data_IF_897249984966
#
_entry.id   IF_897249984966
#
_cell.length_a   1.000
_cell.length_b   1.000
_cell.length_c   1.000
_cell.angle_alpha   90.00
_cell.angle_beta   90.00
_cell.angle_gamma   90.00
#
_symmetry.space_group_name_H-M   'P 1'
#
loop_
_entity.id
_entity.type
_entity.pdbx_description
1 polymer ?
#
# COMPACT_ATOMS: atom_id res chain seq x y z
N UNK A 1 35.35 -17.78 -11.40
CA UNK A 1 34.17 -17.23 -11.49
C UNK A 1 34.92 -17.10 -9.41
N UNK A 2 34.43 -15.65 -8.93
CA UNK A 2 34.39 -15.25 -7.35
C UNK A 2 32.79 -15.54 -6.90
N UNK A 3 32.58 -15.55 -5.76
CA UNK A 3 31.68 -15.35 -5.04
C UNK A 3 31.71 -14.25 -4.49
N UNK A 4 30.51 -13.59 -3.50
CA UNK A 4 30.03 -12.03 -3.10
C UNK A 4 31.83 -12.26 -1.90
N UNK A 5 31.60 -13.29 -1.05
CA UNK A 5 32.91 -13.11 -0.36
C UNK A 5 34.56 -13.03 -1.46
N UNK A 6 34.25 -13.28 -2.48
CA UNK A 6 35.94 -13.18 -3.14
C UNK A 6 36.41 -14.57 -3.16
N UNK A 7 35.50 -15.78 -2.47
CA UNK A 7 36.50 -17.13 -3.13
C UNK A 7 35.72 -17.48 -4.09
N UNK A 8 36.75 -18.55 -4.83
CA UNK A 8 36.79 -19.19 -5.60
C UNK A 8 35.46 -20.46 -5.64
N UNK A 9 34.26 -20.07 -6.73
CA UNK A 9 32.80 -20.68 -6.53
C UNK A 9 33.06 -22.31 -6.59
N UNK A 10 33.22 -23.51 -5.76
CA UNK A 10 33.20 -24.35 -6.51
C UNK A 10 32.25 -25.04 -7.33
N UNK A 11 32.56 -25.92 -8.16
CA UNK A 11 31.45 -26.67 -9.34
C UNK A 11 31.55 -28.25 -8.86
N UNK A 12 30.08 -28.48 -9.59
CA UNK A 12 29.32 -29.89 -9.54
C UNK A 12 30.27 -30.84 -10.37
N UNK A 13 29.58 -32.03 -10.24
CA UNK A 13 30.34 -33.01 -11.03
C UNK A 13 30.19 -32.29 -12.54
N UNK A 14 29.43 -32.05 -13.36
CA UNK A 14 28.76 -31.64 -14.51
C UNK A 14 29.51 -30.18 -15.43
N UNK A 15 30.46 -29.81 -14.20
CA UNK A 15 31.00 -28.51 -14.50
C UNK A 15 29.95 -26.95 -14.09
N UNK A 16 29.09 -26.47 -13.39
CA UNK A 16 28.32 -25.65 -13.56
C UNK A 16 28.80 -24.90 -11.91
N UNK A 17 29.42 -23.72 -11.55
CA UNK A 17 29.61 -23.20 -10.56
C UNK A 17 28.65 -23.24 -9.67
N UNK A 18 28.20 -23.98 -8.51
CA UNK A 18 27.63 -24.32 -7.28
C UNK A 18 27.21 -22.48 -6.09
N UNK A 19 26.89 -21.85 -6.16
CA UNK A 19 26.59 -21.20 -5.32
C UNK A 19 26.15 -21.39 -4.20
N UNK A 20 26.87 -21.55 -2.97
CA UNK A 20 26.34 -21.89 -1.72
C UNK A 20 26.92 -20.39 -0.71
N UNK A 21 25.47 -19.96 0.08
CA UNK A 21 25.67 -19.01 0.17
C UNK A 21 26.65 -19.30 2.22
N UNK A 22 27.35 -18.22 2.23
CA UNK A 22 28.00 -18.22 3.45
C UNK A 22 27.54 -18.26 4.55
N UNK A 23 26.97 -18.78 5.35
CA UNK A 23 26.65 -18.70 6.91
C UNK A 23 27.82 -18.78 8.00
N UNK A 24 28.96 -17.76 8.11
CA UNK A 24 29.13 -17.52 9.37
C UNK A 24 28.70 -15.81 9.33
N UNK A 25 28.67 -15.49 10.53
CA UNK A 25 28.74 -15.75 11.79
C UNK A 25 28.14 -14.99 12.64
N UNK A 26 26.57 -14.29 12.84
CA UNK A 26 26.50 -13.77 14.35
C UNK A 26 25.12 -14.37 14.97
N UNK A 27 25.24 -15.68 15.51
CA UNK A 27 23.68 -16.03 16.61
C UNK A 27 22.86 -15.29 17.03
N UNK A 28 22.32 -14.66 15.78
CA UNK A 28 20.63 -14.31 16.24
C UNK A 28 20.10 -15.60 15.57
N UNK A 29 19.25 -15.97 16.60
CA UNK A 29 18.48 -16.75 16.09
C UNK A 29 17.30 -16.16 15.07
N UNK A 30 17.61 -16.37 13.67
CA UNK A 30 16.66 -15.26 12.67
C UNK A 30 15.93 -16.32 12.24
N UNK A 31 14.50 -16.83 12.99
CA UNK A 31 13.43 -17.10 12.45
C UNK A 31 13.14 -16.01 11.05
N UNK A 32 12.63 -16.53 10.21
CA UNK A 32 12.36 -16.13 8.56
C UNK A 32 11.57 -14.88 9.27
N UNK A 33 12.47 -13.75 9.06
CA UNK A 33 11.46 -12.33 9.67
C UNK A 33 10.74 -12.05 9.33
N UNK A 34 9.25 -12.12 10.34
CA UNK A 34 8.25 -12.17 11.00
C UNK A 34 7.96 -9.91 10.55
N UNK A 35 7.73 -10.30 9.53
CA UNK A 35 7.04 -8.61 9.11
C UNK A 35 6.01 -8.24 9.96
N UNK A 36 6.20 -7.69 11.01
CA UNK A 36 5.65 -6.48 11.96
C UNK A 36 6.11 -5.34 11.36
N UNK A 37 5.10 -4.38 11.54
CA UNK A 37 5.26 -2.86 11.61
C UNK A 37 6.61 -3.49 12.67
N UNK A 38 7.92 -1.99 12.06
CA UNK A 38 8.29 -2.03 13.29
C UNK A 38 8.11 -1.78 14.60
N UNK A 39 8.09 -2.05 16.11
CA UNK A 39 7.66 -1.90 17.18
C UNK A 39 8.04 -0.46 17.38
N UNK A 40 8.70 0.66 16.47
CA UNK A 40 8.68 2.01 16.89
C UNK A 40 7.82 2.87 16.19
N UNK A 41 7.36 1.90 14.86
CA UNK A 41 6.36 3.04 14.17
C UNK A 41 4.55 2.73 15.15
N UNK A 42 4.30 4.43 15.22
CA UNK A 42 3.04 4.32 15.44
C UNK A 42 2.28 3.20 15.05
N UNK A 43 1.08 2.91 15.54
CA UNK A 43 0.18 2.75 15.03
C UNK A 43 -0.83 3.10 13.66
N UNK A 44 -1.08 2.79 12.56
CA UNK A 44 -1.38 3.78 11.98
C UNK A 44 -3.11 4.31 12.52
N UNK A 45 -3.00 5.62 12.68
CA UNK A 45 -4.54 6.25 13.28
C UNK A 45 -5.60 6.78 12.38
N UNK A 46 -5.21 7.16 11.08
CA UNK A 46 -5.68 7.94 9.86
C UNK A 46 -5.49 6.95 8.81
N UNK A 47 -6.59 6.25 7.90
CA UNK A 47 -6.37 5.27 6.55
C UNK A 47 -7.56 5.97 5.68
N UNK A 48 -7.28 6.93 4.19
CA UNK A 48 -7.14 7.57 3.53
C UNK A 48 -7.25 6.65 2.05
N UNK A 49 -8.31 6.15 1.33
CA UNK A 49 -8.32 5.65 0.21
C UNK A 49 -8.74 6.56 -1.26
N UNK A 50 -7.54 6.75 -1.82
CA UNK A 50 -8.07 7.97 -3.04
C UNK A 50 -8.03 6.69 -4.32
N UNK A 51 -9.24 6.57 -4.74
CA UNK A 51 -9.77 5.80 -6.01
C UNK A 51 -9.45 6.07 -7.50
N UNK A 52 -9.14 6.22 -7.86
CA UNK A 52 -9.45 6.07 -9.30
C UNK A 52 -10.94 5.65 -9.65
N UNK A 53 -12.01 6.59 -9.98
CA UNK A 53 -12.96 5.86 -10.42
C UNK A 53 -13.68 6.61 -11.44
N UNK A 54 -12.90 6.83 -12.87
CA UNK A 54 -12.43 7.79 -14.41
C UNK A 54 -13.26 6.44 -14.84
N UNK A 55 -13.75 6.71 -16.29
CA UNK A 55 -13.84 6.20 -17.43
C UNK A 55 -13.16 4.70 -17.64
N UNK A 56 -11.57 5.36 -18.01
CA UNK A 56 -10.98 4.24 -18.27
C UNK A 56 -10.96 2.99 -17.47
N UNK A 57 -11.15 3.65 -15.28
CA UNK A 57 -11.24 2.40 -14.57
C UNK A 57 -12.62 1.55 -15.01
N UNK A 58 -13.44 1.95 -15.42
CA UNK A 58 -14.25 1.56 -15.65
C UNK A 58 -14.81 0.02 -15.22
N UNK A 59 -14.53 -0.43 -16.08
CA UNK A 59 -14.22 -1.99 -16.39
C UNK A 59 -13.75 -2.75 -15.16
N UNK A 60 -12.66 -2.02 -14.78
CA UNK A 60 -12.10 -2.49 -13.07
C UNK A 60 -12.99 -2.49 -11.92
N UNK A 61 -14.06 -1.43 -11.80
CA UNK A 61 -14.53 -0.84 -10.58
C UNK A 61 -15.23 -1.90 -9.80
N UNK A 62 -15.99 -2.98 -10.05
CA UNK A 62 -16.37 -4.13 -9.78
C UNK A 62 -15.56 -4.99 -8.66
N UNK A 63 -13.91 -5.28 -9.47
CA UNK A 63 -12.80 -6.00 -9.02
C UNK A 63 -12.22 -4.92 -7.70
N UNK A 64 -12.05 -3.48 -8.45
CA UNK A 64 -11.55 -2.70 -7.25
C UNK A 64 -12.71 -2.62 -5.72
N UNK A 65 -13.89 -2.41 -6.32
CA UNK A 65 -15.07 -2.60 -5.32
C UNK A 65 -14.73 -3.72 -4.06
N UNK A 66 -14.39 -5.00 -4.68
CA UNK A 66 -14.86 -6.41 -3.88
C UNK A 66 -13.27 -6.77 -3.10
N UNK A 67 -12.25 -5.85 -4.05
CA UNK A 67 -11.17 -5.66 -3.19
C UNK A 67 -10.78 -4.64 -2.00
N UNK A 68 -11.16 -3.88 -1.67
CA UNK A 68 -11.95 -2.54 -0.84
C UNK A 68 -12.49 -3.13 0.14
N UNK A 69 -13.83 -3.94 0.06
CA UNK A 69 -14.54 -4.36 0.95
C UNK A 69 -14.19 -5.42 1.56
N UNK A 70 -13.15 -6.20 1.13
CA UNK A 70 -12.19 -7.57 1.38
C UNK A 70 -11.78 -7.09 2.39
N UNK A 71 -10.71 -5.92 2.21
CA UNK A 71 -9.50 -5.37 2.70
C UNK A 71 -10.30 -4.86 4.45
N UNK A 72 -11.15 -3.89 3.76
CA UNK A 72 -11.95 -3.34 5.26
C UNK A 72 -12.04 -4.45 6.00
N UNK A 73 -13.55 -5.59 5.89
CA UNK A 73 -13.47 -6.64 6.14
C UNK A 73 -12.65 -7.66 6.93
N UNK A 74 -11.22 -7.18 6.41
CA UNK A 74 -10.05 -7.82 6.85
C UNK A 74 -9.48 -7.07 8.12
N UNK A 75 -9.85 -5.65 8.30
CA UNK A 75 -8.87 -5.16 9.28
C UNK A 75 -9.94 -5.38 10.99
N UNK A 76 -8.80 -5.80 11.99
CA UNK A 76 -8.91 -6.13 13.31
C UNK A 76 -10.29 -4.68 13.74
N UNK A 77 -11.09 -5.13 14.67
CA UNK A 77 -11.94 -4.51 15.26
C UNK A 77 -11.89 -3.39 16.31
N UNK A 78 -10.77 -3.98 16.57
CA UNK A 78 -10.16 -3.12 17.82
C UNK A 78 -8.70 -2.38 17.06
N UNK A 79 -8.83 -1.12 17.42
CA UNK A 79 -7.43 -0.36 17.05
C UNK A 79 -7.52 -0.17 15.78
N UNK A 80 -8.59 -0.28 14.94
CA UNK A 80 -9.05 0.25 13.49
C UNK A 80 -9.07 1.36 13.44
N UNK A 81 -7.85 1.84 12.06
CA UNK A 81 -7.73 3.31 12.26
C UNK A 81 -9.32 4.42 11.66
N UNK A 82 -9.12 5.57 11.69
CA UNK A 82 -10.31 6.32 10.74
C UNK A 82 -10.15 6.45 9.55
N UNK A 83 -11.23 5.66 8.96
CA UNK A 83 -11.41 5.26 7.43
C UNK A 83 -11.75 6.56 6.51
N UNK A 84 -11.48 6.90 5.63
CA UNK A 84 -11.87 7.64 4.56
C UNK A 84 -11.57 7.25 2.87
N UNK A 85 -12.80 7.89 2.27
CA UNK A 85 -12.65 7.19 0.51
C UNK A 85 -12.77 8.33 -0.11
N UNK A 86 -12.53 9.10 -0.47
CA UNK A 86 -12.02 9.85 -2.14
C UNK A 86 -11.82 9.17 -3.62
N UNK A 87 -13.00 9.32 -4.42
CA UNK A 87 -13.22 9.19 -5.81
C UNK A 87 -12.27 9.74 -6.87
N UNK A 88 -11.83 9.59 -7.97
CA UNK A 88 -11.49 10.65 -8.89
C UNK A 88 -12.04 10.22 -10.36
N UNK A 89 -12.56 11.18 -11.18
CA UNK A 89 -11.72 10.78 -12.53
C UNK A 89 -11.73 12.70 -12.86
N UNK A 90 -12.37 13.09 -13.46
CA UNK A 90 -11.96 14.58 -14.08
C UNK A 90 -12.47 15.27 -12.38
N UNK A 91 -13.19 15.16 -11.88
CA UNK A 91 -13.54 15.48 -10.32
C UNK A 91 -13.08 14.89 -9.35
N UNK A 92 -12.65 15.22 -8.52
CA UNK A 92 -12.46 14.36 -6.85
C UNK A 92 -13.87 14.90 -5.92
N UNK A 93 -14.40 13.92 -5.21
CA UNK A 93 -15.17 13.54 -4.45
C UNK A 93 -15.13 13.08 -3.33
N UNK A 94 -15.31 13.35 -1.87
CA UNK A 94 -14.89 12.59 -0.72
C UNK A 94 -16.18 11.74 -0.77
N UNK A 95 -16.16 10.43 -0.73
CA UNK A 95 -16.95 9.89 -0.12
C UNK A 95 -17.66 8.70 0.89
N UNK A 96 -16.64 8.92 1.52
CA UNK A 96 -16.09 8.55 3.05
C UNK A 96 -15.92 9.63 3.70
N UNK A 97 -16.52 10.22 4.36
CA UNK A 97 -15.92 11.44 5.76
C UNK A 97 -14.69 10.41 6.99
N UNK A 98 -14.14 11.01 7.34
CA UNK A 98 -12.81 10.22 7.71
C UNK A 98 -13.37 9.52 9.18
N UNK A 99 -13.75 8.88 9.72
CA UNK A 99 -14.16 8.60 11.04
C UNK A 99 -15.91 8.74 10.94
N UNK A 100 -16.18 9.47 10.00
CA UNK A 100 -18.01 9.80 10.23
C UNK A 100 -18.44 8.47 9.82
N UNK A 101 -18.54 7.29 10.63
CA UNK A 101 -19.66 6.72 10.15
C UNK A 101 -20.34 6.09 11.87
N UNK A 102 -21.22 5.77 12.26
CA UNK A 102 -21.83 4.67 12.76
C UNK A 102 -21.24 3.35 13.15
N UNK A 103 -21.09 2.70 12.09
CA UNK A 103 -20.34 1.59 12.67
C UNK A 103 -19.71 0.95 11.10
N UNK A 104 -19.28 -0.55 11.18
CA UNK A 104 -18.40 -1.23 10.24
C UNK A 104 -19.68 -1.65 9.29
N UNK A 105 -20.42 -1.83 9.83
CA UNK A 105 -21.80 -2.62 8.51
C UNK A 105 -22.24 -1.09 7.02
N UNK A 106 -21.99 -0.08 8.28
CA UNK A 106 -22.48 1.15 7.01
C UNK A 106 -21.07 1.23 6.42
N UNK A 107 -20.17 1.35 7.06
CA UNK A 107 -18.40 1.38 6.67
C UNK A 107 -18.70 0.55 5.11
N UNK A 108 -18.81 -0.81 5.21
CA UNK A 108 -18.80 -1.78 4.04
C UNK A 108 -19.65 -1.62 2.90
N UNK A 109 -20.75 -0.95 3.48
CA UNK A 109 -21.82 -0.67 2.63
C UNK A 109 -21.28 0.48 1.67
N UNK A 110 -20.81 1.32 2.66
CA UNK A 110 -20.43 3.25 1.74
C UNK A 110 -19.29 2.38 0.92
N UNK A 111 -18.41 1.42 1.37
CA UNK A 111 -17.01 1.07 0.83
C UNK A 111 -17.68 0.20 -0.79
N UNK A 112 -18.94 -0.45 -0.64
CA UNK A 112 -19.54 -0.87 -1.53
C UNK A 112 -20.20 -0.21 -2.52
N UNK A 113 -20.27 1.45 -2.99
CA UNK A 113 -20.47 2.33 -3.08
C UNK A 113 -19.69 3.01 -4.52
N UNK A 114 -19.63 2.76 -5.62
CA UNK A 114 -18.75 3.45 -6.08
C UNK A 114 -19.09 3.88 -7.33
N UNK A 115 -19.09 5.51 -7.72
CA UNK A 115 -19.70 5.76 -9.00
C UNK A 115 -18.74 6.37 -9.99
N UNK A 116 -18.56 6.08 -10.93
CA UNK A 116 -18.16 6.51 -12.50
C UNK A 116 -18.38 7.90 -12.36
N UNK A 117 -16.83 8.48 -12.56
CA UNK A 117 -16.26 9.97 -12.46
C UNK A 117 -16.30 10.78 -13.98
N UNK A 118 -17.42 10.94 -14.75
CA UNK A 118 -16.71 11.88 -16.23
C UNK A 118 -15.03 11.77 -16.54
N UNK A 119 -15.24 12.18 -17.56
CA UNK A 119 -13.47 12.88 -18.22
C UNK A 119 -12.46 12.00 -17.50
N UNK A 120 -11.47 12.55 -18.15
CA UNK A 120 -9.39 11.77 -17.88
C UNK A 120 -9.38 12.53 -16.43
N UNK A 121 -9.36 11.02 -15.95
CA UNK A 121 -8.50 11.27 -14.82
C UNK A 121 -7.44 12.29 -14.11
N UNK A 122 -7.74 13.53 -12.85
CA UNK A 122 -6.73 14.33 -12.30
C UNK A 122 -6.42 13.62 -11.14
N UNK A 123 -5.25 12.91 -10.72
CA UNK A 123 -4.62 12.53 -10.01
C UNK A 123 -4.32 13.52 -8.78
N UNK A 124 -3.66 14.70 -10.05
CA UNK A 124 -3.55 16.06 -8.98
C UNK A 124 -4.15 16.52 -8.13
N UNK A 125 -5.37 16.71 -8.61
CA UNK A 125 -6.61 17.66 -7.95
C UNK A 125 -6.90 16.26 -6.78
N UNK A 126 -6.92 15.29 -6.98
CA UNK A 126 -7.55 14.40 -6.13
C UNK A 126 -6.28 14.13 -4.94
N UNK A 127 -4.97 14.68 -4.97
CA UNK A 127 -4.20 14.24 -4.21
C UNK A 127 -4.24 16.10 -3.48
N UNK A 128 -4.79 17.33 -4.47
CA UNK A 128 -4.75 18.30 -3.50
C UNK A 128 -6.22 18.33 -2.88
N UNK A 129 -7.10 17.72 -3.00
CA UNK A 129 -8.30 17.60 -2.08
C UNK A 129 -7.49 16.31 -1.01
N UNK A 130 -7.26 15.86 -0.84
CA UNK A 130 -6.68 14.91 0.17
C UNK A 130 -5.67 15.65 1.10
N UNK A 131 -5.03 16.43 0.53
CA UNK A 131 -4.10 17.60 1.52
C UNK A 131 -4.38 18.21 2.21
N UNK A 132 -5.67 18.71 1.44
CA UNK A 132 -6.49 19.35 2.56
C UNK A 132 -7.52 19.32 3.21
N UNK A 133 -8.01 18.14 2.97
CA UNK A 133 -9.17 17.17 4.08
C UNK A 133 -8.11 16.44 5.19
N UNK A 134 -6.64 16.28 4.87
CA UNK A 134 -6.04 15.83 5.78
C UNK A 134 -5.37 17.15 6.89
N UNK A 135 -5.08 17.89 6.17
CA UNK A 135 -4.72 19.23 6.68
C UNK A 135 -5.67 20.15 7.99
N UNK A 136 -7.05 19.76 7.69
CA UNK A 136 -8.01 20.40 8.71
C UNK A 136 -8.49 19.96 9.98
N UNK A 137 -7.69 18.92 10.71
CA UNK A 137 -8.22 18.28 12.26
C UNK A 137 -6.28 17.50 12.09
N UNK A 138 -6.21 17.13 13.31
CA UNK A 138 -4.71 16.17 13.50
C UNK A 138 -5.62 14.84 13.60
N UNK A 139 -4.79 14.38 12.07
CA UNK A 139 -5.02 13.15 11.45
C UNK A 139 -3.57 11.82 12.42
N UNK A 140 -3.17 12.39 13.23
CA UNK A 140 -2.27 11.46 13.67
C UNK A 140 -1.38 11.02 12.72
N UNK A 141 -0.83 9.56 13.39
CA UNK A 141 -0.38 8.99 12.17
C UNK A 141 -1.00 8.49 10.69
N UNK A 142 -1.09 8.51 9.63
CA UNK A 142 -1.70 8.63 8.09
C UNK A 142 -1.56 8.17 7.40
N UNK A 143 -1.39 7.05 6.80
CA UNK A 143 -1.41 6.60 5.28
C UNK A 143 -2.30 6.89 4.44
N UNK A 144 -1.85 6.77 3.27
CA UNK A 144 -2.86 7.25 2.37
C UNK A 144 -2.64 6.19 0.82
N UNK A 145 -3.70 5.12 0.57
CA UNK A 145 -3.20 4.51 -0.69
C UNK A 145 -4.11 5.22 -1.74
N UNK A 146 -3.12 5.31 -2.48
CA UNK A 146 -3.66 5.74 -3.70
C UNK A 146 -4.13 4.46 -4.99
N UNK A 147 -5.11 4.34 -5.36
CA UNK A 147 -5.87 3.16 -6.18
C UNK A 147 -5.66 3.89 -7.58
N UNK A 148 -4.65 3.83 -9.01
CA UNK A 148 -4.97 4.19 -10.12
C UNK A 148 -4.62 3.21 -11.04
N UNK A 149 -5.43 3.68 -12.16
CA UNK A 149 -4.92 3.06 -13.30
C UNK A 149 -4.70 3.70 -14.30
N UNK A 150 -4.49 5.05 -14.57
CA UNK A 150 -4.03 5.92 -14.91
C UNK A 150 -2.42 6.10 -15.05
N UNK A 151 -1.52 6.47 -15.62
CA UNK A 151 -0.21 6.49 -15.71
C UNK A 151 0.04 7.92 -14.64
N UNK A 152 0.77 8.20 -13.67
CA UNK A 152 1.05 9.24 -13.09
C UNK A 152 1.80 10.39 -13.76
N UNK A 153 1.93 11.15 -14.05
CA UNK A 153 2.35 12.37 -14.47
C UNK A 153 3.56 13.06 -13.33
N UNK A 154 4.22 13.53 -14.25
CA UNK A 154 5.42 14.37 -12.94
C UNK A 154 4.66 15.43 -11.96
N UNK A 155 3.69 16.23 -12.25
CA UNK A 155 3.06 17.27 -12.05
C UNK A 155 1.94 16.37 -10.81
N UNK A 156 1.42 15.10 -10.63
CA UNK A 156 1.32 14.40 -9.66
C UNK A 156 1.70 14.58 -8.77
N UNK A 157 3.31 13.67 -9.19
CA UNK A 157 4.78 13.00 -8.34
C UNK A 157 4.84 14.41 -7.28
N UNK A 158 4.85 15.80 -7.93
CA UNK A 158 5.53 17.07 -7.43
C UNK A 158 3.85 16.87 -6.08
N UNK A 159 2.80 16.53 -6.15
CA UNK A 159 2.05 17.37 -5.08
C UNK A 159 2.04 15.99 -4.34
N UNK A 160 2.07 14.66 -4.53
CA UNK A 160 2.51 13.77 -3.81
C UNK A 160 3.65 13.56 -2.83
N UNK A 161 4.74 14.51 -3.33
CA UNK A 161 6.05 14.84 -2.56
C UNK A 161 5.27 15.73 -1.40
N UNK A 162 4.67 16.57 -1.94
CA UNK A 162 3.97 17.83 -0.88
C UNK A 162 3.40 17.24 0.09
N UNK A 163 1.98 16.08 -0.11
CA UNK A 163 1.48 15.20 0.77
C UNK A 163 2.46 14.90 1.55
N UNK A 164 3.45 13.78 1.40
CA UNK A 164 4.40 13.14 2.38
C UNK A 164 5.50 13.89 3.05
N UNK A 165 5.68 15.40 2.74
CA UNK A 165 6.30 16.21 3.52
C UNK A 165 5.48 16.69 4.68
N UNK A 166 4.35 16.18 4.62
CA UNK A 166 3.20 16.79 5.76
C UNK A 166 3.23 15.44 6.52
N UNK A 167 3.96 14.23 6.62
CA UNK A 167 4.12 13.58 7.28
C UNK A 167 3.33 12.11 6.86
N UNK A 168 2.52 12.46 6.22
CA UNK A 168 1.57 11.15 5.09
C UNK A 168 2.58 9.98 4.86
N UNK A 169 2.28 9.21 5.45
CA UNK A 169 2.69 7.87 4.12
C UNK A 169 1.74 7.43 3.13
N UNK A 170 2.16 7.70 2.15
CA UNK A 170 1.83 7.67 0.85
C UNK A 170 2.53 6.65 0.02
N UNK A 171 1.64 5.70 -0.50
CA UNK A 171 1.34 4.44 -1.43
C UNK A 171 0.47 4.61 -2.58
N UNK A 172 1.32 4.43 -3.67
CA UNK A 172 0.77 4.23 -4.98
C UNK A 172 0.68 2.62 -5.19
N UNK A 173 -0.84 2.27 -6.02
CA UNK A 173 -1.17 1.25 -6.43
C UNK A 173 -1.68 1.11 -8.00
N UNK A 174 -0.90 1.16 -8.44
CA UNK A 174 -1.18 0.35 -10.19
C UNK A 174 -1.74 -0.70 -10.45
N UNK A 175 -2.33 -0.47 -11.68
CA UNK A 175 -3.16 -1.70 -11.95
C UNK A 175 -2.18 -2.79 -11.84
N UNK A 176 -0.86 -3.43 -12.19
CA UNK A 176 -0.42 -3.92 -12.24
C UNK A 176 0.38 -4.82 -10.73
N UNK A 177 0.08 -4.14 -9.88
CA UNK A 177 -0.08 -4.07 -8.11
C UNK A 177 -1.31 -4.34 -8.11
N UNK A 178 -2.56 -4.21 -7.95
CA UNK A 178 -3.71 -4.33 -7.33
C UNK A 178 -4.52 -5.25 -7.84
N UNK A 179 -4.24 -5.77 -8.94
CA UNK A 179 -5.01 -6.76 -9.96
C UNK A 179 -4.68 -7.95 -9.72
N UNK A 180 -3.26 -8.12 -9.50
CA UNK A 180 -2.35 -9.40 -9.03
C UNK A 180 -2.74 -9.89 -7.48
N UNK A 181 -3.09 -8.25 -6.75
CA UNK A 181 -3.39 -8.72 -5.24
C UNK A 181 -4.91 -9.49 -4.81
N UNK A 182 -5.06 -10.75 -4.12
CA UNK A 182 -6.58 -11.19 -3.64
C UNK A 182 -6.38 -9.67 -2.07
N UNK A 183 -7.01 -10.01 -1.26
CA UNK A 183 -7.62 -8.89 -0.03
C UNK A 183 -6.38 -9.69 1.08
N UNK A 184 -5.99 -10.76 0.93
CA UNK A 184 -5.62 -11.28 1.57
C UNK A 184 -4.32 -10.64 1.22
N UNK A 185 -3.76 -11.07 0.25
CA UNK A 185 -2.53 -10.30 -0.58
C UNK A 185 -2.19 -8.59 -0.17
N UNK A 186 -3.36 -7.80 0.00
CA UNK A 186 -3.03 -6.61 0.13
C UNK A 186 -2.70 -6.76 1.86
N UNK A 187 -2.91 -7.72 2.62
CA UNK A 187 -2.46 -8.26 4.09
C UNK A 187 -1.26 -9.50 3.68
N UNK A 188 -0.98 -9.71 3.22
CA UNK A 188 0.15 -11.57 3.65
C UNK A 188 1.14 -10.80 2.67
N UNK A 189 2.00 -10.16 4.08
CA UNK A 189 3.16 -11.33 3.92
C UNK A 189 3.22 -12.94 4.01
N UNK A 190 4.10 -13.44 3.06
CA UNK A 190 3.71 -15.12 3.07
C UNK A 190 3.03 -16.08 4.58
N UNK A 191 2.67 -16.98 4.44
CA UNK A 191 1.81 -17.22 5.36
C UNK A 191 2.16 -19.01 4.73
N UNK A 192 3.03 -19.22 5.89
CA UNK A 192 3.09 -20.72 6.26
C UNK A 192 3.63 -20.66 7.79
N UNK A 193 2.43 -21.44 9.03
CA UNK A 193 2.71 -22.22 9.56
C UNK A 193 2.17 -20.54 11.07
N UNK A 194 0.61 -21.43 11.50
CA UNK A 194 -0.14 -20.54 12.51
C UNK A 194 0.94 -20.89 14.01
N UNK A 195 0.53 -19.59 15.17
CA UNK A 195 0.07 -19.10 15.96
C UNK A 195 -0.29 -17.85 16.53
N UNK A 196 -1.16 -17.55 17.15
CA UNK A 196 -1.13 -16.41 18.30
C UNK A 196 -1.78 -15.15 16.96
N UNK A 197 -2.45 -14.89 17.54
CA UNK A 197 -3.46 -12.94 17.04
C UNK A 197 -2.42 -12.05 17.26
N UNK A 198 -2.28 -11.50 16.41
CA UNK A 198 -1.79 -9.81 16.47
C UNK A 198 -1.18 -9.41 15.27
N UNK A 199 -2.41 -8.70 14.24
CA UNK A 199 -2.66 -7.93 12.97
C UNK A 199 -1.66 -6.40 12.74
N UNK A 200 -0.38 -6.76 12.89
CA UNK A 200 0.22 -5.25 11.75
C UNK A 200 0.16 -5.04 10.70
N UNK A 201 -0.45 -4.01 10.19
CA UNK A 201 -0.28 -3.79 8.84
C UNK A 201 1.26 -3.10 7.98
N UNK A 202 1.90 -3.92 7.65
CA UNK A 202 3.19 -3.69 7.40
C UNK A 202 3.53 -3.22 6.05
N UNK A 203 4.13 -1.55 5.37
CA UNK A 203 4.20 -2.23 4.35
C UNK A 203 5.92 -1.80 4.38
N UNK A 204 6.56 -2.61 2.83
CA UNK A 204 7.73 -2.57 2.23
C UNK A 204 8.22 -0.84 1.93
N UNK A 205 9.62 -0.60 2.82
CA UNK A 205 10.08 0.25 2.92
C UNK A 205 10.28 0.81 1.28
N UNK A 206 9.92 1.27 0.70
CA UNK A 206 10.63 1.48 -0.91
C UNK A 206 11.78 2.88 -0.49
N UNK A 207 13.26 1.93 -0.49
CA UNK A 207 14.25 2.86 -0.70
C UNK A 207 14.94 2.84 -2.03
N UNK A 208 14.32 4.15 -2.79
CA UNK A 208 14.94 4.20 -4.03
C UNK A 208 16.35 3.97 -4.43
N UNK A 209 16.43 3.22 -5.27
CA UNK A 209 17.60 2.45 -6.47
C UNK A 209 18.12 4.07 -7.74
N UNK A 210 18.61 4.56 -6.42
CA UNK A 210 19.80 5.45 -7.75
C UNK A 210 20.48 4.67 -9.08
N UNK A 211 19.62 4.90 -9.69
CA UNK A 211 20.75 4.34 -11.34
C UNK A 211 21.42 5.39 -11.29
N UNK A 212 22.88 4.96 -11.13
CA UNK A 212 24.07 6.10 -12.09
C UNK A 212 24.37 5.22 -13.16
N UNK A 213 24.14 5.78 -14.48
CA UNK A 213 24.72 5.22 -15.49
C UNK A 213 26.91 5.70 -15.71
N UNK A 214 26.94 4.64 -15.97
CA UNK A 214 28.18 4.45 -16.62
C UNK A 214 28.85 3.30 -17.67
#
# INVERSE_FOLDING_TARGET
PLGPDGQVLPTDDTGNFIFVPSDQGDRVTSTPDKFYCSSTDPPTETLLFIVETSQQSAIYLAKIEKLLKSFISSLPHRDSPRIGKLIYGATAEITIDIGHYTGREELLASFGETRELEGVPDAKLALHVAQQLLGEEDRGATVVLHFHLAPLRKEDEFMAEQLQKSGVKLVHLDEKTWSRRDSAALRKVDRRKSYSDDVAIAFPSIIGEHETYD
#
